data_IF_780929647543
#
_entry.id   IF_780929647543
#
_cell.length_a   1.000
_cell.length_b   1.000
_cell.length_c   1.000
_cell.angle_alpha   90.00
_cell.angle_beta   90.00
_cell.angle_gamma   90.00
#
_symmetry.space_group_name_H-M   'P 1'
#
loop_
_entity.id
_entity.type
_entity.pdbx_description
1 polymer ?
#
# COMPACT_ATOMS: atom_id res chain seq x y z
N UNK A 1 29.89 -12.39 -14.00
CA UNK A 1 29.26 -11.44 -12.75
C UNK A 1 29.39 -10.71 -11.71
N UNK A 2 29.11 -9.47 -12.10
CA UNK A 2 29.48 -8.40 -11.33
C UNK A 2 29.04 -8.19 -10.22
N UNK A 3 29.05 -7.56 -8.47
CA UNK A 3 28.45 -7.94 -7.48
C UNK A 3 28.29 -6.39 -6.99
N UNK A 4 26.88 -5.97 -6.95
CA UNK A 4 26.61 -4.68 -7.26
C UNK A 4 25.49 -4.22 -6.11
N UNK A 5 26.34 -3.43 -5.13
CA UNK A 5 25.50 -2.63 -3.65
C UNK A 5 24.48 -2.19 -4.43
N UNK A 6 23.11 -2.51 -3.73
CA UNK A 6 21.59 -1.54 -3.64
C UNK A 6 21.48 -0.34 -2.91
N UNK A 7 21.87 0.37 -3.85
CA UNK A 7 21.18 1.91 -3.63
C UNK A 7 19.98 2.41 -3.30
N UNK A 8 19.91 3.32 -2.68
CA UNK A 8 18.01 3.84 -2.91
C UNK A 8 17.61 4.11 -4.27
N UNK A 9 18.21 4.25 -5.16
CA UNK A 9 18.01 4.39 -6.34
C UNK A 9 17.20 3.42 -7.27
N UNK A 10 17.46 1.93 -6.76
CA UNK A 10 16.70 0.77 -6.75
C UNK A 10 15.51 0.91 -6.51
N UNK A 11 15.10 1.83 -5.45
CA UNK A 11 13.91 0.97 -4.60
C UNK A 11 12.70 2.25 -5.05
N UNK A 12 11.70 1.60 -5.51
CA UNK A 12 10.62 2.11 -5.88
C UNK A 12 9.37 1.83 -4.30
N UNK A 13 8.51 3.00 -4.34
CA UNK A 13 7.09 3.08 -3.33
C UNK A 13 7.65 2.96 -2.10
N UNK A 14 8.79 3.63 -1.63
CA UNK A 14 9.23 4.05 -0.39
C UNK A 14 8.90 4.95 -0.05
N UNK A 15 9.02 5.43 1.25
CA UNK A 15 8.60 6.74 1.72
C UNK A 15 10.25 7.47 1.78
N UNK A 16 11.30 6.67 2.70
CA UNK A 16 12.03 7.03 3.17
C UNK A 16 13.26 5.52 2.72
N UNK A 17 14.68 5.62 2.58
CA UNK A 17 15.29 4.47 2.82
C UNK A 17 16.65 4.80 3.71
N UNK A 18 16.34 4.07 4.64
CA UNK A 18 17.62 3.46 5.62
C UNK A 18 18.89 3.37 5.20
N UNK A 19 19.92 3.79 4.83
CA UNK A 19 21.28 3.23 4.68
C UNK A 19 22.06 2.96 5.91
N UNK A 20 22.60 1.76 6.03
CA UNK A 20 23.39 0.92 6.97
C UNK A 20 24.43 0.50 6.36
N UNK A 21 25.44 -0.52 7.18
CA UNK A 21 26.33 -0.87 6.80
C UNK A 21 26.42 -2.24 5.87
N UNK A 22 26.33 -1.51 4.30
CA UNK A 22 26.31 -3.06 3.50
C UNK A 22 24.71 -2.98 3.24
N UNK A 23 23.77 -2.13 3.71
CA UNK A 23 22.82 -2.55 2.93
C UNK A 23 21.82 -1.52 3.23
N UNK A 24 20.48 -1.51 2.80
CA UNK A 24 19.15 -0.31 2.33
C UNK A 24 18.24 -1.13 2.92
N UNK A 25 17.57 -0.45 4.43
CA UNK A 25 16.22 -0.88 4.34
C UNK A 25 15.01 -0.05 4.20
N UNK A 26 13.86 -0.24 3.09
CA UNK A 26 13.17 0.70 3.01
C UNK A 26 11.84 0.74 3.51
N UNK A 27 11.32 2.12 3.99
CA UNK A 27 9.97 2.26 5.28
C UNK A 27 9.45 3.52 4.41
N UNK A 28 8.22 2.89 5.10
CA UNK A 28 6.76 3.42 5.04
C UNK A 28 6.38 4.40 5.83
N UNK A 29 7.32 5.39 6.17
CA UNK A 29 7.78 6.33 6.95
C UNK A 29 8.98 7.16 7.00
N UNK A 30 8.96 8.12 7.43
CA UNK A 30 10.24 9.02 7.83
C UNK A 30 10.91 8.32 9.27
N UNK A 31 11.60 7.38 8.55
CA UNK A 31 12.25 7.19 10.11
C UNK A 31 13.13 7.07 10.64
N UNK A 32 13.66 8.37 10.53
CA UNK A 32 14.52 9.22 11.08
C UNK A 32 13.68 10.02 12.19
N UNK A 33 12.33 10.25 11.98
CA UNK A 33 11.45 10.88 12.88
C UNK A 33 10.39 10.16 12.78
N UNK A 34 10.51 8.72 12.88
CA UNK A 34 9.63 7.47 13.50
C UNK A 34 9.05 7.78 15.05
N UNK A 35 9.78 8.47 15.77
CA UNK A 35 9.13 9.21 17.44
C UNK A 35 7.55 9.87 17.29
N UNK A 36 7.59 10.51 15.73
CA UNK A 36 6.37 11.29 16.12
C UNK A 36 5.23 10.71 15.80
N UNK A 37 5.10 8.94 15.52
CA UNK A 37 4.15 7.95 15.21
C UNK A 37 3.78 7.21 16.21
N UNK A 38 3.18 7.80 17.24
CA UNK A 38 2.99 6.88 18.75
C UNK A 38 1.68 5.72 18.40
N UNK A 39 1.75 4.58 18.89
CA UNK A 39 0.99 3.82 18.92
C UNK A 39 1.37 2.89 20.01
N UNK A 40 0.09 2.55 20.44
CA UNK A 40 0.62 1.24 21.52
C UNK A 40 1.42 -0.13 20.96
N UNK A 41 2.12 0.25 21.63
CA UNK A 41 3.74 -1.14 21.18
C UNK A 41 4.34 -0.45 20.37
N UNK A 42 4.38 0.24 20.06
CA UNK A 42 4.67 0.95 18.58
C UNK A 42 4.17 0.42 17.47
N UNK A 43 3.12 -0.31 17.63
CA UNK A 43 2.52 -1.03 16.14
C UNK A 43 2.68 -0.41 15.11
N UNK A 44 2.26 1.04 15.02
CA UNK A 44 2.20 1.98 13.67
C UNK A 44 3.87 1.93 13.09
N UNK A 45 4.88 2.47 13.69
CA UNK A 45 6.13 2.22 13.23
C UNK A 45 6.39 0.65 12.61
N UNK A 46 6.06 -0.47 13.40
CA UNK A 46 6.14 -2.18 13.36
C UNK A 46 5.66 -1.67 11.72
N UNK A 47 3.92 -1.65 11.80
CA UNK A 47 3.41 -1.89 10.31
C UNK A 47 4.03 -0.77 9.24
N UNK A 48 4.79 0.32 9.18
CA UNK A 48 5.24 0.99 8.54
C UNK A 48 6.80 0.65 8.03
N UNK A 49 7.35 -0.19 9.09
CA UNK A 49 8.70 -1.11 8.92
C UNK A 49 8.94 -2.14 7.67
N UNK A 50 7.44 -2.68 7.34
CA UNK A 50 7.12 -3.51 6.35
C UNK A 50 6.88 -3.17 4.93
N UNK A 51 7.68 -3.82 3.73
CA UNK A 51 8.04 -2.82 2.64
C UNK A 51 6.53 -2.93 1.58
N UNK A 52 5.49 -3.44 2.32
CA UNK A 52 4.43 -3.50 1.54
C UNK A 52 4.27 -2.30 0.10
N UNK A 53 4.12 -3.10 -1.17
CA UNK A 53 3.57 -2.40 -2.49
C UNK A 53 5.27 -1.79 -2.88
N UNK A 54 6.28 -2.24 -1.98
CA UNK A 54 7.72 -2.01 -2.62
C UNK A 54 8.54 -2.58 -3.59
N UNK A 55 9.14 -2.83 -4.31
CA UNK A 55 9.90 -3.73 -5.26
C UNK A 55 11.18 -2.59 -5.75
N UNK A 56 12.67 -3.77 -6.04
CA UNK A 56 13.33 -3.46 -6.55
C UNK A 56 13.62 -3.68 -7.89
N UNK A 57 14.07 -2.10 -8.84
CA UNK A 57 13.39 -1.71 -10.07
C UNK A 57 14.96 -1.51 -10.88
N UNK A 58 15.10 -2.04 -11.97
CA UNK A 58 16.41 -2.50 -12.34
C UNK A 58 16.52 -3.15 -14.02
N UNK A 59 17.59 -2.97 -14.36
CA UNK A 59 17.63 -3.92 -16.03
C UNK A 59 18.88 -4.53 -15.38
N UNK A 60 19.22 -5.87 -16.31
CA UNK A 60 20.47 -6.84 -16.48
C UNK A 60 20.36 -7.36 -17.51
N UNK A 61 21.82 -7.76 -18.05
CA UNK A 61 22.21 -8.61 -19.16
C UNK A 61 22.15 -10.04 -18.86
N UNK A 62 21.82 -10.13 -17.51
CA UNK A 62 21.82 -11.60 -17.20
C UNK A 62 20.85 -12.57 -17.20
N UNK A 63 20.32 -13.55 -17.97
CA UNK A 63 19.45 -14.13 -17.63
C UNK A 63 18.87 -14.62 -16.37
N UNK A 64 19.73 -14.51 -15.20
CA UNK A 64 19.54 -14.73 -13.75
C UNK A 64 20.16 -14.11 -12.85
N UNK A 65 19.80 -13.40 -11.75
CA UNK A 65 20.89 -12.46 -10.84
C UNK A 65 20.27 -13.16 -9.24
N UNK A 66 21.16 -12.91 -8.42
CA UNK A 66 21.09 -13.12 -6.72
C UNK A 66 21.54 -11.98 -6.23
N UNK A 67 20.04 -12.02 -5.19
CA UNK A 67 20.19 -11.24 -4.30
C UNK A 67 20.78 -11.28 -3.17
N UNK A 68 21.55 -10.44 -2.31
CA UNK A 68 21.92 -10.71 -0.86
C UNK A 68 21.12 -10.21 0.22
N UNK A 69 20.39 -10.44 1.05
CA UNK A 69 19.68 -10.07 2.10
C UNK A 69 20.19 -10.07 3.67
N UNK A 70 19.53 -9.63 4.36
CA UNK A 70 20.01 -9.92 5.96
C UNK A 70 18.68 -11.17 6.45
N UNK A 71 19.61 -12.23 7.20
CA UNK A 71 18.10 -13.03 7.42
C UNK A 71 16.96 -12.47 8.22
N UNK A 72 15.77 -13.09 8.43
CA UNK A 72 14.83 -12.72 8.79
C UNK A 72 14.18 -14.16 9.45
N UNK A 73 13.62 -14.20 10.61
CA UNK A 73 12.66 -15.48 11.33
C UNK A 73 11.76 -15.68 11.03
N UNK A 74 11.10 -15.30 9.88
CA UNK A 74 10.32 -15.70 9.02
C UNK A 74 10.64 -15.91 7.93
N UNK A 75 9.42 -16.84 6.48
CA UNK A 75 10.19 -17.54 5.11
C UNK A 75 9.31 -16.20 4.50
N UNK A 76 9.67 -15.43 3.70
CA UNK A 76 9.56 -14.40 2.72
C UNK A 76 9.22 -14.77 1.84
N UNK A 77 8.13 -14.02 0.96
CA UNK A 77 8.10 -14.13 -0.48
C UNK A 77 8.10 -13.18 -1.12
N UNK A 78 8.68 -13.20 -2.66
CA UNK A 78 8.83 -11.90 -3.39
C UNK A 78 8.66 -12.70 -4.36
N UNK A 79 7.92 -11.54 -5.45
CA UNK A 79 7.58 -11.39 -7.12
C UNK A 79 8.32 -11.45 -7.74
N UNK A 80 8.75 -11.72 -9.11
CA UNK A 80 8.84 -11.60 -10.52
C UNK A 80 7.95 -10.70 -11.02
N UNK A 81 8.00 -10.03 -11.61
CA UNK A 81 7.38 -8.83 -12.07
C UNK A 81 8.22 -8.29 -13.31
N UNK A 82 7.61 -8.59 -14.49
CA UNK A 82 8.65 -7.91 -15.64
C UNK A 82 7.57 -6.73 -16.81
N UNK A 83 7.49 -5.93 -16.81
CA UNK A 83 6.36 -5.25 -17.67
C UNK A 83 5.08 -5.33 -16.74
N UNK A 84 4.02 -5.72 -16.43
CA UNK A 84 2.62 -5.60 -15.75
C UNK A 84 2.22 -6.48 -15.78
N UNK A 85 3.48 -7.68 -15.89
CA UNK A 85 3.04 -9.33 -15.73
C UNK A 85 3.93 -9.73 -14.70
N UNK A 86 3.02 -10.48 -13.71
CA UNK A 86 3.64 -11.74 -12.78
C UNK A 86 4.46 -12.66 -13.21
N UNK A 87 5.58 -13.40 -13.28
CA UNK A 87 6.21 -14.11 -13.78
C UNK A 87 5.88 -15.50 -12.82
N UNK A 88 6.53 -15.22 -11.90
CA UNK A 88 6.91 -16.10 -10.64
C UNK A 88 6.80 -15.80 -9.12
N UNK A 89 7.02 -16.47 -8.61
CA UNK A 89 7.22 -15.82 -6.52
C UNK A 89 7.70 -17.33 -6.45
N UNK A 90 8.97 -16.56 -5.62
CA UNK A 90 10.27 -17.09 -5.29
C UNK A 90 9.88 -17.09 -3.43
N UNK A 91 10.45 -17.86 -3.06
CA UNK A 91 10.32 -17.72 -1.41
C UNK A 91 11.71 -18.28 -0.90
N UNK A 92 11.68 -17.08 0.44
CA UNK A 92 13.69 -17.57 0.84
C UNK A 92 13.18 -17.85 2.38
N UNK A 93 13.71 -19.24 2.59
CA UNK A 93 13.29 -19.61 3.80
C UNK A 93 13.72 -18.76 4.95
N UNK A 94 13.74 -18.75 6.81
CA UNK A 94 14.00 -18.52 7.99
C UNK A 94 15.34 -18.84 7.94
N UNK A 95 15.84 -17.82 7.95
CA UNK A 95 17.26 -17.70 8.04
C UNK A 95 18.38 -17.52 6.74
N UNK A 96 17.90 -17.67 5.28
CA UNK A 96 18.46 -17.50 4.47
C UNK A 96 18.20 -16.01 4.21
N UNK A 97 20.00 -15.86 3.30
CA UNK A 97 19.98 -14.81 2.62
C UNK A 97 20.21 -14.39 1.67
N UNK A 98 19.90 -15.81 0.68
CA UNK A 98 20.86 -15.44 -0.46
C UNK A 98 19.33 -15.82 -1.44
N UNK A 99 18.80 -14.85 -2.00
CA UNK A 99 17.44 -15.44 -3.08
C UNK A 99 18.28 -15.27 -4.24
N UNK A 100 17.58 -16.17 -5.48
CA UNK A 100 18.02 -16.59 -6.68
C UNK A 100 17.26 -16.05 -7.71
N UNK A 101 17.07 -14.99 -8.63
CA UNK A 101 15.62 -15.18 -9.42
C UNK A 101 16.58 -15.21 -11.05
N UNK A 102 16.14 -16.34 -11.30
CA UNK A 102 15.80 -16.72 -12.75
C UNK A 102 14.78 -16.56 -13.62
N UNK A 103 14.81 -17.01 -14.96
CA UNK A 103 14.15 -16.39 -16.16
C UNK A 103 13.79 -14.59 -16.51
N UNK A 104 15.02 -14.01 -16.21
CA UNK A 104 15.39 -12.74 -16.82
C UNK A 104 15.46 -12.86 -18.08
N UNK A 105 15.15 -11.20 -19.17
CA UNK A 105 14.86 -11.03 -20.20
C UNK A 105 16.39 -11.28 -20.76
N UNK A 106 17.51 -10.89 -20.18
CA UNK A 106 18.85 -10.82 -20.57
C UNK A 106 19.75 -9.70 -21.34
N UNK A 107 18.49 -8.64 -21.20
CA UNK A 107 18.82 -7.06 -22.06
C UNK A 107 18.96 -6.28 -21.11
N UNK A 108 19.40 -5.29 -22.09
CA UNK A 108 19.65 -3.87 -21.07
C UNK A 108 18.24 -2.95 -21.50
N UNK A 109 17.18 -3.39 -21.86
CA UNK A 109 16.44 -2.34 -22.30
C UNK A 109 14.88 -2.53 -21.42
N UNK A 110 14.64 -3.53 -20.91
CA UNK A 110 13.65 -3.97 -20.40
C UNK A 110 13.37 -3.92 -18.74
N UNK A 111 12.96 -2.78 -18.41
CA UNK A 111 12.81 -2.58 -16.76
C UNK A 111 11.95 -3.94 -15.72
N UNK A 112 12.86 -4.53 -14.78
CA UNK A 112 12.27 -5.95 -13.94
C UNK A 112 12.05 -5.51 -12.64
N UNK A 113 11.34 -6.03 -11.79
CA UNK A 113 10.65 -5.57 -10.77
C UNK A 113 10.72 -6.95 -10.02
N UNK A 114 11.61 -6.61 -8.99
CA UNK A 114 11.28 -7.85 -7.93
C UNK A 114 10.36 -6.78 -6.47
N UNK A 115 9.01 -7.20 -6.25
CA UNK A 115 8.57 -7.08 -5.18
C UNK A 115 8.83 -7.71 -4.07
N UNK A 116 8.51 -6.49 -2.87
CA UNK A 116 9.72 -7.20 -1.58
C UNK A 116 8.57 -7.43 -0.64
N UNK A 117 8.37 -8.44 0.49
CA UNK A 117 7.71 -9.09 1.11
C UNK A 117 6.78 -7.96 2.05
N UNK A 118 5.74 -8.44 2.35
CA UNK A 118 5.27 -7.65 3.14
C UNK A 118 4.83 -8.27 4.92
N UNK A 119 5.47 -9.53 5.34
CA UNK A 119 5.33 -9.93 6.48
C UNK A 119 6.91 -9.74 6.90
N UNK A 120 6.97 -8.57 7.66
CA UNK A 120 8.43 -8.13 7.88
C UNK A 120 9.54 -7.07 7.17
N UNK A 121 10.49 -6.65 8.16
CA UNK A 121 11.05 -5.64 7.40
C UNK A 121 11.95 -6.22 6.76
N UNK A 122 12.70 -6.00 5.45
CA UNK A 122 13.63 -6.23 4.44
C UNK A 122 14.84 -5.42 4.41
N UNK A 123 16.10 -5.68 5.03
CA UNK A 123 17.42 -5.32 4.26
C UNK A 123 18.48 -5.91 3.30
N UNK A 124 18.32 -4.84 2.04
CA UNK A 124 18.44 -5.31 1.06
C UNK A 124 19.98 -5.12 0.88
N UNK A 125 20.97 -6.20 0.65
CA UNK A 125 22.38 -5.61 0.66
C UNK A 125 23.23 -5.92 -1.21
N UNK A 126 23.05 -6.97 -2.21
CA UNK A 126 23.64 -6.75 -2.86
C UNK A 126 22.55 -7.37 -4.14
N UNK A 127 23.12 -7.29 -5.27
CA UNK A 127 22.63 -8.36 -6.58
C UNK A 127 23.89 -8.39 -7.57
N UNK A 128 23.89 -9.87 -7.30
CA UNK A 128 25.38 -10.54 -8.47
C UNK A 128 24.45 -10.53 -9.52
N UNK A 129 25.01 -9.96 -10.70
CA UNK A 129 24.62 -10.37 -12.21
C UNK A 129 25.51 -9.19 -13.16
N UNK A 130 25.83 -9.37 -14.50
CA UNK A 130 26.35 -8.92 -15.20
C UNK A 130 25.20 -7.05 -15.52
N UNK A 131 25.78 -6.45 -16.17
CA UNK A 131 24.56 -4.88 -16.63
C UNK A 131 23.51 -4.79 -15.68
N UNK A 132 23.75 -5.21 -14.06
CA UNK A 132 22.71 -4.60 -13.16
C UNK A 132 22.99 -3.08 -13.16
N UNK A 133 22.15 -2.43 -13.19
CA UNK A 133 21.87 -0.76 -13.16
C UNK A 133 19.79 -0.27 -12.32
N UNK A 134 20.06 0.90 -12.00
CA UNK A 134 18.74 0.77 -11.71
C UNK A 134 18.10 1.64 -12.31
N UNK A 135 16.86 1.47 -12.60
CA UNK A 135 16.49 2.16 -13.89
C UNK A 135 15.11 3.37 -13.51
N UNK A 136 14.82 4.30 -13.80
CA UNK A 136 13.72 5.16 -13.27
C UNK A 136 12.69 4.24 -13.44
N UNK A 137 11.21 5.39 -12.77
CA UNK A 137 9.95 4.68 -12.82
C UNK A 137 9.16 6.11 -13.15
N UNK A 138 8.73 5.94 -14.55
CA UNK A 138 7.82 7.15 -15.07
C UNK A 138 6.66 7.06 -14.76
N UNK A 139 6.04 6.32 -14.50
CA UNK A 139 4.51 6.12 -14.34
C UNK A 139 4.17 6.85 -13.26
N UNK A 140 2.77 6.96 -13.44
CA UNK A 140 1.74 7.96 -12.50
C UNK A 140 2.23 7.51 -10.99
N UNK A 141 2.70 8.43 -10.33
CA UNK A 141 2.45 7.87 -8.91
C UNK A 141 0.79 7.71 -8.08
N UNK A 142 0.82 6.70 -7.70
CA UNK A 142 -0.58 6.74 -6.94
C UNK A 142 0.14 6.13 -5.56
N UNK A 143 -0.60 7.05 -4.24
CA UNK A 143 -0.30 6.83 -3.26
C UNK A 143 -1.80 6.40 -2.48
N UNK A 144 -2.20 4.78 -2.02
CA UNK A 144 -2.99 4.64 -1.10
C UNK A 144 -2.91 4.23 0.19
N UNK A 145 -3.70 5.10 0.77
CA UNK A 145 -3.56 4.99 2.57
C UNK A 145 -4.89 3.78 3.10
N UNK A 146 -4.63 3.31 3.68
CA UNK A 146 -5.78 2.26 4.60
C UNK A 146 -5.26 1.21 5.39
N UNK A 147 -6.20 0.38 6.01
CA UNK A 147 -6.06 -0.54 6.97
C UNK A 147 -5.31 -1.61 6.44
N UNK A 148 -5.55 -2.74 7.19
CA UNK A 148 -4.78 -4.47 7.13
C UNK A 148 -5.47 -4.84 5.39
N UNK A 149 -6.36 -4.74 5.67
CA UNK A 149 -7.07 -4.68 3.79
C UNK A 149 -6.04 -4.70 2.78
N UNK A 150 -5.69 -2.92 3.08
CA UNK A 150 -4.92 -2.40 2.07
C UNK A 150 -3.25 -2.91 2.07
N UNK A 151 -2.86 -2.82 3.39
CA UNK A 151 -1.89 -4.14 3.50
C UNK A 151 -1.62 -5.29 2.97
N UNK A 152 -2.65 -5.97 3.11
CA UNK A 152 -2.84 -7.57 2.03
C UNK A 152 -3.51 -8.64 3.04
N UNK A 153 -4.01 -8.09 3.97
CA UNK A 153 -4.44 -8.89 5.07
C UNK A 153 -3.38 -10.01 5.69
N UNK A 154 -2.36 -10.00 5.53
CA UNK A 154 -1.52 -11.16 5.58
C UNK A 154 -1.94 -12.26 4.66
N UNK A 155 -3.16 -12.13 3.97
CA UNK A 155 -3.75 -13.23 3.28
C UNK A 155 -3.32 -13.60 1.98
N UNK A 156 -2.55 -11.79 1.23
CA UNK A 156 -2.58 -12.39 -0.33
C UNK A 156 -1.68 -13.34 -0.47
N UNK A 157 -1.63 -13.91 -1.80
CA UNK A 157 -1.17 -14.66 -2.54
C UNK A 157 0.69 -14.71 -2.12
N UNK A 158 0.95 -13.75 -2.59
CA UNK A 158 1.93 -13.33 -2.74
C UNK A 158 1.61 -11.54 -2.70
N UNK A 159 3.28 -10.67 -2.71
CA UNK A 159 3.43 -9.69 -2.95
C UNK A 159 3.01 -8.98 -3.81
N UNK A 160 3.39 -9.13 -5.01
CA UNK A 160 1.96 -8.38 -5.92
C UNK A 160 0.59 -8.55 -6.51
N UNK A 161 0.56 -9.38 -5.73
CA UNK A 161 -1.00 -9.74 -5.61
C UNK A 161 -2.00 -9.46 -4.03
N UNK A 162 -1.28 -8.11 -3.58
CA UNK A 162 -2.53 -7.47 -3.00
C UNK A 162 -3.19 -6.47 -3.53
N UNK A 163 -4.52 -6.51 -3.41
CA UNK A 163 -5.64 -5.10 -3.70
C UNK A 163 -4.55 -4.06 -4.33
N UNK A 164 -4.00 -3.70 -3.55
CA UNK A 164 -2.78 -2.12 -4.25
C UNK A 164 -1.95 -2.41 -5.75
N UNK A 165 -1.43 -3.50 -5.34
CA UNK A 165 -0.32 -3.69 -6.50
C UNK A 165 -1.04 -5.04 -7.50
N UNK A 166 -2.40 -5.38 -7.46
CA UNK A 166 -3.02 -5.66 -8.76
C UNK A 166 -3.87 -4.76 -9.21
N UNK A 167 -4.11 -3.36 -8.63
CA UNK A 167 -4.41 -2.24 -9.04
C UNK A 167 -3.71 -1.63 -9.86
N UNK A 168 -2.00 -1.25 -9.42
CA UNK A 168 -1.20 -0.56 -9.93
C UNK A 168 -0.51 -0.97 -11.11
N UNK A 169 -0.63 -2.62 -11.09
CA UNK A 169 -0.12 -3.52 -12.29
C UNK A 169 -1.08 -3.29 -13.09
N UNK A 170 -2.81 -3.39 -12.88
CA UNK A 170 -3.69 -3.18 -14.04
C UNK A 170 -3.37 -1.86 -14.65
N UNK A 171 -3.57 -1.01 -14.15
CA UNK A 171 -3.70 0.56 -14.56
C UNK A 171 -2.20 1.64 -14.79
N UNK A 172 -0.64 0.61 -14.73
CA UNK A 172 0.24 0.68 -14.97
C UNK A 172 0.45 2.26 -14.45
N UNK A 173 0.84 2.24 -12.89
CA UNK A 173 0.84 2.81 -11.82
C UNK A 173 2.05 2.52 -10.83
N UNK A 174 2.89 3.24 -10.38
CA UNK A 174 4.29 3.68 -9.69
C UNK A 174 3.34 3.67 -8.01
N UNK A 175 3.30 2.63 -7.66
CA UNK A 175 2.39 2.62 -6.37
C UNK A 175 3.58 2.85 -5.04
N UNK A 176 2.97 3.61 -3.94
CA UNK A 176 3.05 3.74 -3.16
C UNK A 176 1.93 3.20 -1.49
N UNK A 177 2.46 1.76 -1.21
CA UNK A 177 1.10 1.40 -0.28
C UNK A 177 1.06 1.50 1.20
N UNK A 178 0.42 2.76 1.72
CA UNK A 178 0.40 3.47 2.91
C UNK A 178 -1.05 2.36 3.95
N UNK A 179 -0.80 0.76 3.65
CA UNK A 179 -1.87 0.24 4.17
C UNK A 179 -0.96 -0.39 5.45
N UNK A 180 -1.72 0.07 6.57
CA UNK A 180 -1.34 0.06 7.90
C UNK A 180 -1.86 -0.72 8.71
N UNK A 181 -1.71 -2.13 9.04
CA UNK A 181 -2.84 -3.32 9.19
C UNK A 181 -3.43 -2.46 10.90
N UNK A 182 -4.63 -2.61 11.01
CA UNK A 182 -4.85 -2.12 12.35
C UNK A 182 -4.42 -0.91 12.60
N UNK A 183 -4.19 0.16 11.45
CA UNK A 183 -3.35 1.27 12.74
C UNK A 183 -4.01 2.83 11.76
N UNK A 184 -5.17 2.58 10.49
CA UNK A 184 -5.51 3.27 10.13
C UNK A 184 -6.70 4.38 10.63
N UNK A 185 -6.41 4.92 11.87
CA UNK A 185 -7.10 6.21 12.67
C UNK A 185 -7.19 7.60 12.21
N UNK A 186 -6.57 7.43 11.04
CA UNK A 186 -6.90 9.03 10.09
C UNK A 186 -5.61 10.12 11.47
N UNK A 187 -4.87 9.54 11.67
CA UNK A 187 -3.26 10.45 12.50
C UNK A 187 -2.91 11.53 11.88
N UNK A 188 -3.13 12.36 12.01
CA UNK A 188 -2.85 13.83 11.99
C UNK A 188 -0.90 13.74 11.06
N UNK A 189 -0.30 13.45 11.94
CA UNK A 189 1.05 12.93 11.48
C UNK A 189 1.08 12.20 10.52
N UNK A 190 0.22 11.31 9.96
CA UNK A 190 0.30 10.33 8.60
C UNK A 190 -0.55 11.39 7.35
N UNK A 191 -1.34 12.43 7.78
CA UNK A 191 -1.71 13.48 6.56
C UNK A 191 -0.55 13.62 6.44
N UNK A 192 0.34 14.53 7.35
CA UNK A 192 2.28 15.25 7.28
C UNK A 192 2.41 14.38 6.20
N UNK A 193 2.70 13.46 6.60
CA UNK A 193 3.48 12.56 5.70
C UNK A 193 3.21 12.67 4.50
N UNK A 194 1.84 12.00 4.01
CA UNK A 194 1.41 12.03 2.64
C UNK A 194 1.07 12.89 2.19
N UNK A 195 1.34 14.08 2.70
CA UNK A 195 1.15 15.98 2.28
C UNK A 195 2.58 16.31 2.05
N UNK A 196 3.42 15.59 2.16
CA UNK A 196 4.90 16.06 1.89
C UNK A 196 5.47 15.43 1.10
N UNK A 197 4.80 13.95 0.24
CA UNK A 197 4.73 13.24 -0.77
C UNK A 197 4.95 13.69 -1.91
N UNK A 198 5.32 13.73 -2.93
CA UNK A 198 5.02 13.58 -4.20
C UNK A 198 4.40 12.43 -5.20
N UNK A 199 3.31 12.87 -5.39
CA UNK A 199 1.70 12.01 -5.66
C UNK A 199 0.87 12.62 -6.93
N UNK A 200 1.18 11.49 -7.94
CA UNK A 200 -0.11 12.12 -8.95
C UNK A 200 -1.54 12.29 -8.47
N UNK A 201 -1.39 10.95 -7.52
CA UNK A 201 -3.31 10.65 -7.08
C UNK A 201 -3.32 9.91 -5.62
N UNK A 202 -4.30 10.20 -5.43
CA UNK A 202 -4.13 9.33 -4.12
C UNK A 202 -6.03 8.88 -3.80
N UNK A 203 -5.56 7.86 -2.77
CA UNK A 203 -6.78 7.17 -2.38
C UNK A 203 -6.49 6.82 -0.74
N UNK A 204 -8.07 6.78 -0.10
CA UNK A 204 -8.08 6.27 1.09
C UNK A 204 -8.95 5.46 1.65
N UNK A 205 -9.01 4.01 1.55
CA UNK A 205 -10.04 3.25 2.47
C UNK A 205 -9.84 3.67 3.65
N UNK A 206 -10.92 4.19 4.43
CA UNK A 206 -11.10 4.21 5.70
C UNK A 206 -12.28 3.82 6.52
N UNK A 207 -11.95 3.93 7.93
CA UNK A 207 -13.41 3.49 8.59
C UNK A 207 -12.82 1.77 9.42
N UNK A 208 -12.65 1.25 8.98
CA UNK A 208 -12.41 -0.56 9.89
C UNK A 208 -11.65 -0.51 11.05
N UNK A 209 -10.74 0.05 11.07
CA UNK A 209 -9.65 0.09 11.98
C UNK A 209 -10.48 1.30 12.85
N UNK A 210 -10.77 2.32 12.77
CA UNK A 210 -11.80 2.96 13.78
C UNK A 210 -12.69 1.87 13.93
N UNK A 211 -13.84 1.43 13.70
CA UNK A 211 -14.76 0.41 14.00
C UNK A 211 -14.35 -0.24 14.86
N UNK A 212 -12.98 -0.97 14.62
CA UNK A 212 -12.73 -2.68 15.51
C UNK A 212 -12.31 -1.75 17.00
N UNK A 213 -11.47 -0.62 16.57
CA UNK A 213 -10.52 0.09 17.83
C UNK A 213 -11.58 0.83 18.46
N UNK A 214 -13.07 1.62 17.99
CA UNK A 214 -13.79 2.17 18.52
C UNK A 214 -12.57 3.55 18.88
N UNK A 215 -11.71 3.85 17.94
CA UNK A 215 -10.89 5.17 18.15
C UNK A 215 -11.44 6.69 18.44
N UNK A 216 -12.31 6.47 17.06
CA UNK A 216 -13.59 7.76 16.86
C UNK A 216 -14.85 7.61 17.26
N UNK A 217 -15.30 8.55 17.62
CA UNK A 217 -16.99 8.31 18.22
C UNK A 217 -17.05 8.94 16.73
N UNK A 218 -19.31 8.71 16.49
CA UNK A 218 -19.88 9.66 15.47
C UNK A 218 -19.57 10.79 15.32
N UNK A 219 -19.56 11.96 16.56
CA UNK A 219 -18.47 12.85 16.67
C UNK A 219 -17.50 13.75 16.14
N UNK A 220 -16.78 12.51 16.38
CA UNK A 220 -15.13 12.96 16.18
C UNK A 220 -14.78 12.60 14.56
N UNK A 221 -15.22 11.42 14.04
CA UNK A 221 -14.74 10.98 13.02
C UNK A 221 -14.70 11.66 11.63
N UNK A 222 -16.16 12.34 11.06
CA UNK A 222 -16.16 12.97 10.15
C UNK A 222 -15.26 14.34 10.42
N UNK A 223 -15.07 15.01 11.43
CA UNK A 223 -14.05 16.26 11.53
C UNK A 223 -12.72 15.39 11.51
N UNK A 224 -12.54 14.65 11.89
CA UNK A 224 -10.94 14.10 11.63
C UNK A 224 -10.70 13.38 9.77
N UNK A 225 -11.74 13.11 9.14
CA UNK A 225 -11.64 13.07 8.01
C UNK A 225 -11.55 14.06 7.41
N UNK A 226 -12.04 15.36 7.46
CA UNK A 226 -12.25 16.74 7.02
C UNK A 226 -10.82 17.21 7.63
N UNK A 227 -10.58 17.42 8.68
CA UNK A 227 -9.01 17.57 8.89
C UNK A 227 -7.76 16.92 8.40
N UNK A 228 -7.69 15.70 8.32
CA UNK A 228 -6.69 15.01 7.24
C UNK A 228 -6.96 15.39 5.92
N UNK A 229 -7.88 15.27 5.41
CA UNK A 229 -8.06 15.84 3.88
C UNK A 229 -6.95 17.19 3.34
N UNK A 230 -7.93 18.43 4.54
CA UNK A 230 -7.10 19.45 4.30
C UNK A 230 -5.91 19.64 4.99
N UNK A 231 -5.25 18.89 5.46
CA UNK A 231 -4.12 18.41 5.99
C UNK A 231 -3.36 18.49 4.71
N UNK A 232 -3.81 17.35 3.82
CA UNK A 232 -3.13 16.83 2.34
C UNK A 232 -3.02 18.21 1.55
N UNK A 233 -4.32 18.67 1.07
CA UNK A 233 -4.77 19.92 0.37
C UNK A 233 -3.68 20.86 0.47
N UNK A 234 -3.08 21.21 2.11
CA UNK A 234 -2.06 22.51 1.69
C UNK A 234 -1.07 22.40 0.84
N UNK A 235 -0.54 21.23 0.58
CA UNK A 235 0.70 20.79 -0.42
C UNK A 235 0.08 20.11 -2.01
N UNK A 236 -1.17 19.38 -1.48
CA UNK A 236 -2.26 18.75 -3.42
C UNK A 236 -3.00 19.70 -3.37
N UNK A 237 -3.50 20.85 -3.85
CA UNK A 237 -4.22 21.62 -3.92
C UNK A 237 -5.20 21.45 -5.45
N UNK A 238 -4.66 20.25 -6.25
CA UNK A 238 -5.50 19.96 -7.21
C UNK A 238 -5.83 18.46 -7.27
N UNK A 239 -4.74 17.70 -6.94
CA UNK A 239 -4.15 16.16 -6.93
C UNK A 239 -5.80 15.61 -6.52
N UNK A 240 -6.46 14.38 -7.33
CA UNK A 240 -7.47 13.85 -7.40
C UNK A 240 -7.12 12.93 -6.20
N UNK A 241 -8.43 12.61 -5.44
CA UNK A 241 -8.58 12.43 -4.03
C UNK A 241 -9.72 11.60 -3.75
N UNK A 242 -9.23 10.04 -4.03
CA UNK A 242 -10.61 9.17 -3.87
C UNK A 242 -10.88 8.49 -2.49
N UNK A 243 -11.76 8.75 -1.47
CA UNK A 243 -12.23 8.06 -0.47
C UNK A 243 -12.92 6.97 -0.73
N UNK A 244 -12.66 6.16 -0.31
CA UNK A 244 -13.15 4.47 -0.18
C UNK A 244 -14.07 3.85 0.97
N UNK A 245 -15.02 4.25 1.42
CA UNK A 245 -15.42 3.57 2.25
C UNK A 245 -15.18 1.75 2.65
N UNK A 246 -15.73 1.47 3.97
CA UNK A 246 -15.27 0.06 4.26
C UNK A 246 -16.21 -1.08 3.33
N UNK A 247 -15.49 -1.67 2.37
CA UNK A 247 -16.44 -2.76 2.26
C UNK A 247 -16.62 -3.60 2.75
N UNK A 248 -17.65 -4.63 2.41
CA UNK A 248 -18.35 -5.57 3.71
C UNK A 248 -17.80 -6.34 4.61
N UNK A 249 -18.64 -6.17 5.90
CA UNK A 249 -18.04 -7.01 7.10
C UNK A 249 -19.08 -7.40 7.65
N UNK A 250 -19.91 -8.75 7.59
CA UNK A 250 -20.82 -8.78 7.71
C UNK A 250 -21.08 -8.67 9.71
N UNK A 251 -20.35 -8.91 10.04
CA UNK A 251 -20.59 -8.84 11.81
C UNK A 251 -20.68 -7.21 12.28
N UNK A 252 -20.27 -6.44 11.59
CA UNK A 252 -19.98 -4.90 11.99
C UNK A 252 -20.77 -4.19 11.21
N UNK A 253 -21.68 -4.73 10.20
CA UNK A 253 -22.53 -3.63 9.42
C UNK A 253 -23.15 -2.71 10.19
N UNK A 254 -24.47 -3.19 10.93
CA UNK A 254 -25.49 -2.49 11.87
C UNK A 254 -25.65 -2.69 13.25
N UNK A 255 -24.31 -3.77 13.53
CA UNK A 255 -23.47 -3.70 14.80
C UNK A 255 -22.58 -2.42 15.29
N UNK A 256 -23.38 -1.72 16.59
CA UNK A 256 -22.54 -0.94 17.38
C UNK A 256 -21.12 -0.67 17.86
N UNK A 257 -20.26 -0.37 17.71
CA UNK A 257 -19.21 -0.92 18.65
C UNK A 257 -19.44 -0.08 19.60
N UNK A 258 -18.65 -0.03 20.96
CA UNK A 258 -18.30 0.92 22.06
C UNK A 258 -18.64 2.03 22.13
N UNK A 259 -18.43 2.85 21.32
CA UNK A 259 -18.76 4.13 20.75
C UNK A 259 -20.49 4.46 19.98
N UNK A 260 -20.73 3.45 20.19
CA UNK A 260 -22.30 3.59 18.91
C UNK A 260 -22.47 3.80 18.19
N UNK A 261 -20.86 3.47 17.16
CA UNK A 261 -20.47 3.63 15.55
C UNK A 261 -20.53 2.37 14.99
N UNK A 262 -21.61 2.01 13.96
CA UNK A 262 -21.75 1.13 12.59
C UNK A 262 -20.71 1.34 11.72
N UNK A 263 -20.88 0.25 10.36
CA UNK A 263 -19.92 0.63 9.24
C UNK A 263 -20.78 1.23 8.29
N UNK A 264 -22.35 0.99 8.62
CA UNK A 264 -23.21 2.01 7.74
C UNK A 264 -23.29 3.41 7.97
N UNK A 265 -23.23 3.88 9.11
CA UNK A 265 -22.82 5.38 9.88
C UNK A 265 -21.04 5.75 9.20
N UNK A 266 -20.50 4.72 8.98
CA UNK A 266 -19.43 5.65 8.89
C UNK A 266 -19.74 5.76 7.40
N UNK A 267 -19.82 4.84 6.49
CA UNK A 267 -20.42 5.46 5.08
C UNK A 267 -20.98 6.51 4.75
N UNK A 268 -22.02 7.10 5.85
CA UNK A 268 -22.74 8.30 5.61
C UNK A 268 -22.09 8.76 6.21
N UNK A 269 -21.01 9.07 7.02
CA UNK A 269 -20.01 10.44 7.66
C UNK A 269 -19.16 10.32 6.43
N UNK A 270 -18.85 9.53 5.93
CA UNK A 270 -17.53 9.79 4.38
C UNK A 270 -18.45 10.51 3.87
N UNK A 271 -19.35 10.10 3.42
CA UNK A 271 -19.92 10.94 2.22
C UNK A 271 -20.52 12.76 3.09
N UNK A 272 -20.65 12.82 4.07
CA UNK A 272 -21.50 14.25 4.39
C UNK A 272 -19.71 14.93 4.90
N UNK A 273 -18.90 14.03 5.27
CA UNK A 273 -17.21 15.09 5.36
C UNK A 273 -17.31 15.46 3.83
N UNK A 274 -17.37 14.90 2.45
CA UNK A 274 -17.01 15.36 1.05
C UNK A 274 -17.79 16.63 0.84
N UNK A 275 -18.99 16.33 1.16
CA UNK A 275 -19.91 17.69 0.37
C UNK A 275 -19.53 18.51 1.30
N UNK A 276 -19.21 18.44 2.97
CA UNK A 276 -19.23 19.66 3.82
C UNK A 276 -17.98 20.70 3.03
N UNK A 277 -16.84 19.52 3.06
CA UNK A 277 -15.33 20.10 1.86
C UNK A 277 -15.92 21.02 0.53
N UNK A 278 -16.69 20.38 -0.37
CA UNK A 278 -17.34 20.61 -1.32
C UNK A 278 -18.01 21.97 -1.74
N UNK A 279 -18.58 21.68 -0.09
CA UNK A 279 -19.15 23.22 0.20
C UNK A 279 -18.82 24.64 0.40
N UNK A 280 -17.54 24.05 1.45
CA UNK A 280 -17.16 25.08 1.93
C UNK A 280 -15.99 25.40 0.96
N UNK A 281 -15.12 24.56 0.02
CA UNK A 281 -13.64 24.91 -0.85
C UNK A 281 -14.27 25.27 -1.83
N UNK A 282 -15.43 24.61 -2.62
CA UNK A 282 -15.69 24.20 -4.19
C UNK A 282 -14.71 23.21 -4.26
N UNK A 283 -14.44 22.24 -3.80
CA UNK A 283 -12.93 21.42 -4.25
C UNK A 283 -13.91 20.10 -4.82
N UNK A 284 -13.81 19.88 -5.94
CA UNK A 284 -14.44 19.17 -7.05
C UNK A 284 -13.33 17.92 -7.12
N UNK A 285 -12.48 17.94 -6.88
CA UNK A 285 -11.26 16.85 -7.08
C UNK A 285 -11.38 15.60 -5.74
N UNK A 286 -12.07 15.37 -5.19
CA UNK A 286 -12.39 14.66 -4.40
C UNK A 286 -13.66 13.90 -4.09
N UNK A 287 -13.40 12.76 -4.70
CA UNK A 287 -14.11 11.34 -5.44
C UNK A 287 -14.89 10.38 -4.04
N UNK A 288 -15.94 9.89 -3.82
CA UNK A 288 -16.38 8.81 -2.87
C UNK A 288 -16.42 7.87 -3.88
N UNK A 289 -15.82 6.59 -3.52
CA UNK A 289 -16.25 5.40 -4.20
C UNK A 289 -16.81 4.65 -2.78
N UNK A 290 -18.12 3.87 -3.06
CA UNK A 290 -18.73 2.78 -2.52
C UNK A 290 -17.96 1.63 -1.87
N UNK A 291 -17.27 1.32 -1.26
CA UNK A 291 -16.28 0.31 -0.60
C UNK A 291 -17.53 -1.21 -1.06
N UNK A 292 -18.86 -1.01 -1.00
CA UNK A 292 -19.73 -2.24 -1.49
C UNK A 292 -19.84 -2.46 -2.90
N UNK A 293 -20.00 -1.46 -3.44
CA UNK A 293 -19.59 -1.63 -4.95
C UNK A 293 -18.16 -2.48 -5.36
N UNK A 294 -17.12 -2.46 -4.87
CA UNK A 294 -16.08 -2.73 -4.80
C UNK A 294 -15.95 -4.58 -4.30
N UNK A 295 -16.54 -4.56 -3.47
CA UNK A 295 -16.48 -6.05 -2.31
C UNK A 295 -17.79 -5.95 -1.86
N UNK A 296 -18.85 -6.35 -1.74
CA UNK A 296 -20.10 -6.56 -1.30
C UNK A 296 -20.41 -7.75 -0.91
N UNK A 297 -21.26 -7.28 0.14
CA UNK A 297 -22.59 -9.03 0.40
C UNK A 297 -21.66 -10.16 -0.16
N UNK A 298 -22.16 -10.10 -1.40
CA UNK A 298 -22.71 -11.77 -3.03
C UNK A 298 -20.94 -11.78 -2.72
N UNK A 299 -19.59 -11.34 -2.08
CA UNK A 299 -18.67 -11.75 -2.03
C UNK A 299 -18.21 -12.12 -0.67
N UNK A 300 -19.09 -12.04 0.23
CA UNK A 300 -18.73 -12.53 1.99
C UNK A 300 -18.21 -13.71 1.85
N UNK A 301 -19.32 -14.60 1.66
CA UNK A 301 -19.27 -15.98 2.01
C UNK A 301 -17.67 -17.10 1.63
N UNK A 302 -17.91 -16.51 -0.05
CA UNK A 302 -16.70 -17.29 -0.65
C UNK A 302 -15.41 -16.89 0.05
N UNK A 303 -15.30 -15.08 -0.05
CA UNK A 303 -13.71 -14.90 -0.05
C UNK A 303 -13.75 -13.53 1.48
N UNK A 304 -14.61 -14.46 2.58
CA UNK A 304 -13.91 -13.32 4.03
C UNK A 304 -13.97 -14.63 4.54
N UNK A 305 -13.04 -15.20 5.04
CA UNK A 305 -12.89 -16.89 6.02
C UNK A 305 -13.12 -15.86 7.72
N UNK A 306 -12.33 -14.50 7.91
CA UNK A 306 -13.07 -14.45 9.09
C UNK A 306 -14.41 -12.87 8.82
N UNK A 307 -14.80 -12.64 8.07
CA UNK A 307 -16.02 -11.44 7.87
C UNK A 307 -15.28 -9.83 7.79
N UNK A 308 -13.52 -10.20 7.72
CA UNK A 308 -13.57 -9.03 7.63
C UNK A 308 -12.04 -9.27 6.41
N UNK A 309 -10.95 -9.99 6.40
CA UNK A 309 -10.25 -9.78 5.37
C UNK A 309 -10.34 -10.81 4.20
N UNK A 310 -10.43 -10.05 3.09
CA UNK A 310 -10.12 -10.52 1.81
C UNK A 310 -9.48 -11.86 1.93
N UNK A 311 -9.53 -13.18 1.42
CA UNK A 311 -8.75 -14.01 1.15
C UNK A 311 -7.89 -14.27 -0.25
N UNK A 312 -6.71 -14.64 -0.36
CA UNK A 312 -5.95 -14.27 -1.69
C UNK A 312 -6.29 -13.98 -2.98
N UNK A 313 -7.86 -14.58 -3.25
CA UNK A 313 -8.53 -14.42 -4.54
C UNK A 313 -8.97 -13.18 -4.21
N UNK A 314 -9.85 -12.70 -3.10
CA UNK A 314 -11.03 -11.79 -2.64
C UNK A 314 -9.32 -10.21 -2.48
N UNK A 315 -8.65 -10.49 -2.77
CA UNK A 315 -7.55 -9.06 -2.29
C UNK A 315 -7.40 -9.29 -3.98
N UNK A 316 -7.33 -10.10 -5.06
CA UNK A 316 -7.06 -9.80 -6.00
C UNK A 316 -8.51 -9.37 -7.16
N UNK A 317 -9.71 -10.11 -6.28
CA UNK A 317 -11.56 -9.43 -7.14
C UNK A 317 -11.53 -7.70 -6.46
N UNK A 318 -11.30 -7.47 -5.35
CA UNK A 318 -10.79 -6.06 -5.25
C UNK A 318 -9.70 -5.35 -5.62
N UNK A 319 -8.43 -5.62 -6.10
CA UNK A 319 -7.75 -4.84 -6.70
C UNK A 319 -8.57 -4.64 -8.27
N UNK A 320 -8.90 -5.77 -8.98
CA UNK A 320 -9.45 -5.78 -9.84
C UNK A 320 -10.96 -4.76 -10.24
N UNK A 321 -11.31 -4.51 -9.06
CA UNK A 321 -12.62 -3.71 -9.01
C UNK A 321 -11.97 -2.13 -8.66
N UNK A 322 -10.97 -2.26 -8.12
CA UNK A 322 -10.27 -0.92 -7.94
C UNK A 322 -9.63 -0.42 -8.90
N UNK A 323 -9.14 -1.19 -10.13
CA UNK A 323 -8.53 -1.08 -11.73
C UNK A 323 -9.49 -0.83 -12.50
N UNK A 324 -10.89 -1.42 -12.34
CA UNK A 324 -12.01 -0.76 -13.53
C UNK A 324 -12.89 0.05 -13.23
N UNK A 325 -13.05 0.43 -11.76
CA UNK A 325 -13.87 1.41 -11.17
C UNK A 325 -13.72 2.75 -10.33
N UNK A 326 -12.31 3.05 -10.01
CA UNK A 326 -11.94 4.10 -9.14
C UNK A 326 -10.32 4.71 -9.64
N UNK A 327 -9.33 4.04 -10.69
CA UNK A 327 -8.49 4.37 -10.93
C UNK A 327 -8.24 4.71 -12.26
N UNK A 328 -8.87 4.50 -13.01
CA UNK A 328 -9.22 5.21 -14.62
C UNK A 328 -10.48 6.95 -14.19
N UNK A 329 -11.55 6.94 -12.94
CA UNK A 329 -11.65 8.08 -12.79
C UNK A 329 -10.89 9.28 -11.97
N UNK A 330 -10.06 8.80 -11.34
CA UNK A 330 -9.35 9.60 -11.27
C UNK A 330 -7.68 10.07 -11.90
N UNK A 331 -6.99 9.29 -12.54
CA UNK A 331 -6.40 9.15 -13.72
C UNK A 331 -6.89 10.14 -15.31
N UNK A 332 -8.41 10.42 -15.46
CA UNK A 332 -8.75 11.07 -16.18
C UNK A 332 -9.23 12.67 -15.61
N UNK A 333 -8.70 12.26 -13.82
CA UNK A 333 -9.27 13.98 -13.17
C UNK A 333 -7.66 14.61 -13.18
N UNK A 334 -6.63 14.07 -13.49
CA UNK A 334 -5.23 14.37 -13.23
C UNK A 334 -5.23 15.90 -14.27
#
# INVERSE_FOLDING_TARGET
MSTITITPEFIQGAITIESGDGYVRPWRTDYTQKQLYPSIDDNLVNQMSKPVGMRVRFVTTSTSVMFSLRPDAVTRKFDLVIGNERISTMSLDAGETTLTIGGLPGDEETPIEIWLPYRGPVLLATINGDGVRPVADPRLKWLTYGSSITQGGGTAHSPSRTWPATASRACDLNLTCMGLGGQCHLDSMIARLIRDRDVDLLTMKLGINVMGAASLSPRTFKGAVIGFTQIIREKHPTIPIGIISPIISPPREATPNSVGFTLEMMRDELIDAIDRIRQATGDDKIFYFNGLELFGEQLARDYLPDGLHPNGDGCEILGGSAAKDILPKLINAL
#
